data_IF_452859621192
#
_entry.id   IF_452859621192
#
_cell.length_a   1.000
_cell.length_b   1.000
_cell.length_c   1.000
_cell.angle_alpha   90.00
_cell.angle_beta   90.00
_cell.angle_gamma   90.00
#
_symmetry.space_group_name_H-M   'P 1'
#
loop_
_entity.id
_entity.type
_entity.pdbx_description
1 polymer ?
#
# COMPACT_ATOMS: atom_id res chain seq x y z
N UNK A 1 5.39 66.43 12.60
CA UNK A 1 4.47 65.99 14.02
C UNK A 1 3.89 64.73 14.21
N UNK A 2 4.52 63.61 15.03
CA UNK A 2 3.69 62.48 15.04
C UNK A 2 3.82 61.84 16.04
N UNK A 3 2.57 61.61 16.77
CA UNK A 3 2.58 61.25 18.65
C UNK A 3 2.59 59.72 18.48
N UNK A 4 3.63 59.69 19.58
CA UNK A 4 4.01 58.21 20.47
C UNK A 4 2.78 57.64 20.88
N UNK A 5 2.31 56.62 20.54
CA UNK A 5 0.77 55.70 21.28
C UNK A 5 2.18 55.22 22.16
N UNK A 6 1.84 54.68 23.56
CA UNK A 6 2.44 54.21 24.50
C UNK A 6 1.63 53.06 24.56
N UNK A 7 2.48 51.22 24.31
CA UNK A 7 2.15 50.70 25.02
C UNK A 7 1.91 49.98 26.57
N UNK A 8 0.67 50.01 26.91
CA UNK A 8 0.64 49.48 28.41
C UNK A 8 0.68 48.29 28.32
N UNK A 9 2.03 47.35 29.02
CA UNK A 9 2.34 46.89 28.94
C UNK A 9 1.64 46.29 30.94
N UNK A 10 0.64 45.62 30.75
CA UNK A 10 0.19 44.85 31.86
C UNK A 10 0.63 43.89 32.65
N UNK A 11 1.69 44.29 33.46
CA UNK A 11 2.10 43.23 34.59
C UNK A 11 1.45 42.41 34.98
N UNK A 12 1.09 41.05 34.70
CA UNK A 12 0.26 39.71 35.60
C UNK A 12 1.10 39.65 36.57
N UNK A 13 0.81 39.81 37.70
CA UNK A 13 1.15 39.63 39.17
C UNK A 13 1.46 37.94 39.17
N UNK A 14 2.24 37.27 39.20
CA UNK A 14 3.05 35.90 39.39
C UNK A 14 2.39 35.00 40.14
N UNK A 15 1.88 35.91 41.79
CA UNK A 15 1.48 35.20 42.49
C UNK A 15 0.20 34.63 42.36
N UNK A 16 -0.76 35.11 41.68
CA UNK A 16 -2.30 34.76 41.47
C UNK A 16 -2.22 33.36 40.35
N UNK A 17 -0.92 33.12 39.61
CA UNK A 17 -0.97 31.79 38.97
C UNK A 17 -0.77 30.92 39.47
N UNK A 18 -0.03 30.93 40.73
CA UNK A 18 0.60 29.89 41.49
C UNK A 18 -0.74 29.50 42.06
N UNK A 19 -1.41 30.40 42.49
CA UNK A 19 -3.04 29.48 43.14
C UNK A 19 -4.36 28.85 42.46
N UNK A 20 -3.86 29.21 41.25
CA UNK A 20 -5.38 28.66 40.08
C UNK A 20 -4.45 27.16 39.71
N UNK A 21 -3.41 26.90 39.99
CA UNK A 21 -2.95 25.21 39.22
C UNK A 21 -2.83 24.91 40.65
N UNK A 22 -3.02 25.15 41.87
CA UNK A 22 -3.38 24.49 43.07
C UNK A 22 -4.51 23.24 43.49
N UNK A 23 -5.57 24.50 42.98
CA UNK A 23 -6.91 23.72 42.67
C UNK A 23 -7.34 23.09 41.96
N UNK A 24 -6.56 22.66 40.70
CA UNK A 24 -6.99 21.88 39.50
C UNK A 24 -6.67 20.84 39.68
N UNK A 25 -5.77 20.08 41.06
CA UNK A 25 -5.17 18.88 41.11
C UNK A 25 -5.85 18.15 41.91
N UNK A 26 -6.92 18.67 42.73
CA UNK A 26 -7.52 17.67 43.79
C UNK A 26 -9.01 17.14 43.61
N UNK A 27 -9.16 17.61 41.89
CA UNK A 27 -10.78 16.67 41.55
C UNK A 27 -10.57 15.51 40.59
N UNK A 28 -9.50 15.03 40.74
CA UNK A 28 -9.30 13.51 39.56
C UNK A 28 -8.92 12.26 40.71
N UNK A 29 -9.99 12.17 41.67
CA UNK A 29 -9.68 11.16 42.46
C UNK A 29 -10.84 10.74 42.67
N UNK A 30 -11.99 10.50 42.10
CA UNK A 30 -12.97 9.75 42.46
C UNK A 30 -13.76 9.65 41.39
N UNK A 31 -13.49 8.38 40.73
CA UNK A 31 -14.31 7.76 39.66
C UNK A 31 -13.81 6.64 38.96
N UNK A 32 -13.51 5.57 39.76
CA UNK A 32 -13.84 4.21 39.42
C UNK A 32 -14.59 3.38 39.93
N UNK A 33 -16.05 3.68 39.28
CA UNK A 33 -17.03 2.70 38.88
C UNK A 33 -17.33 2.23 37.81
N UNK A 34 -16.77 0.88 37.97
CA UNK A 34 -16.76 0.04 36.96
C UNK A 34 -18.29 0.18 36.21
N UNK A 35 -18.40 0.45 35.02
CA UNK A 35 -19.68 -0.12 34.11
C UNK A 35 -19.38 -1.09 33.52
N UNK A 36 -19.60 -2.70 33.44
CA UNK A 36 -20.05 -3.23 32.90
C UNK A 36 -20.37 -3.00 31.18
N UNK A 37 -20.30 -2.53 30.57
CA UNK A 37 -20.28 -2.25 28.75
C UNK A 37 -20.62 -3.69 28.90
N UNK A 38 -21.71 -4.31 28.23
CA UNK A 38 -21.80 -5.58 27.48
C UNK A 38 -21.75 -5.16 25.97
N UNK A 39 -20.34 -5.04 26.02
CA UNK A 39 -19.76 -4.89 24.26
C UNK A 39 -20.25 -5.72 23.47
N UNK A 40 -21.24 -5.25 22.66
CA UNK A 40 -21.64 -5.42 21.37
C UNK A 40 -20.44 -5.23 20.47
N UNK A 41 -19.80 -6.88 20.72
CA UNK A 41 -18.83 -6.94 19.45
C UNK A 41 -19.51 -7.03 18.57
N UNK A 42 -19.12 -5.61 17.98
CA UNK A 42 -19.30 -5.50 16.18
C UNK A 42 -18.22 -6.49 15.41
N UNK A 43 -18.21 -7.49 15.57
CA UNK A 43 -17.57 -8.57 14.49
C UNK A 43 -17.82 -8.23 13.19
N UNK A 44 -17.20 -7.05 12.76
CA UNK A 44 -17.22 -6.77 11.72
C UNK A 44 -15.79 -7.20 11.47
N UNK A 45 -15.83 -8.34 10.66
CA UNK A 45 -14.12 -8.84 10.01
C UNK A 45 -13.29 -7.25 9.83
N UNK A 46 -12.76 -6.47 10.48
CA UNK A 46 -11.15 -5.62 10.03
C UNK A 46 -10.69 -6.34 9.46
N UNK A 47 -10.64 -6.65 8.05
CA UNK A 47 -9.52 -6.78 7.01
C UNK A 47 -8.33 -6.04 7.50
N UNK A 48 -7.27 -6.28 8.16
CA UNK A 48 -6.22 -5.52 8.61
C UNK A 48 -4.83 -5.73 7.28
N UNK A 49 -5.53 -4.69 6.45
CA UNK A 49 -4.33 -4.84 5.62
C UNK A 49 -2.96 -5.35 6.14
N UNK A 50 -2.69 -5.99 5.73
CA UNK A 50 -1.04 -6.98 6.34
C UNK A 50 -0.21 -5.93 6.25
N UNK A 51 1.06 -5.67 6.68
CA UNK A 51 2.07 -5.39 6.27
C UNK A 51 2.78 -5.26 4.76
N UNK A 52 3.40 -4.34 3.95
CA UNK A 52 3.69 -4.51 2.84
C UNK A 52 4.03 -5.90 2.27
N UNK A 53 5.31 -6.17 2.90
CA UNK A 53 5.66 -8.10 2.60
C UNK A 53 4.43 -8.86 2.35
N UNK A 54 3.60 -8.68 3.36
CA UNK A 54 2.09 -9.44 3.52
C UNK A 54 1.24 -9.60 2.05
N UNK A 55 1.20 -8.08 1.63
CA UNK A 55 0.41 -7.86 0.77
C UNK A 55 1.48 -8.19 -0.98
N UNK A 56 2.86 -8.19 -0.92
CA UNK A 56 3.08 -8.56 -2.04
C UNK A 56 3.00 -9.79 -2.53
N UNK A 57 3.68 -10.81 -0.48
CA UNK A 57 3.31 -12.10 -0.80
C UNK A 57 2.21 -12.60 -1.50
N UNK A 58 0.94 -11.99 -0.89
CA UNK A 58 0.05 -12.34 -1.51
C UNK A 58 -0.33 -12.04 -3.35
N UNK A 59 0.46 -11.25 -3.66
CA UNK A 59 0.28 -10.57 -4.94
C UNK A 59 1.09 -11.76 -5.73
N UNK A 60 2.13 -12.30 -5.49
CA UNK A 60 2.95 -12.97 -6.01
C UNK A 60 2.64 -14.39 -6.14
N UNK A 61 1.72 -14.80 -4.60
CA UNK A 61 1.19 -15.95 -4.81
C UNK A 61 -0.25 -16.14 -5.51
N UNK A 62 -1.20 -15.29 -6.06
CA UNK A 62 -1.63 -15.02 -6.97
C UNK A 62 -1.23 -15.60 -8.93
N UNK A 63 -0.32 -15.29 -8.59
CA UNK A 63 0.39 -15.49 -9.66
C UNK A 63 1.46 -16.98 -9.92
N UNK A 64 1.49 -17.56 -9.11
CA UNK A 64 1.82 -18.78 -9.34
C UNK A 64 0.99 -20.21 -9.28
N UNK A 65 -0.59 -19.61 -9.12
CA UNK A 65 -1.34 -20.46 -9.99
C UNK A 65 -1.59 -20.58 -11.10
N UNK A 66 -1.72 -22.05 -11.30
CA UNK A 66 -1.88 -22.41 -12.92
C UNK A 66 -1.00 -22.75 -13.35
N UNK A 67 -1.24 -23.58 -14.54
CA UNK A 67 -0.28 -24.68 -15.84
C UNK A 67 0.46 -24.01 -16.87
N UNK A 68 0.26 -22.58 -16.85
CA UNK A 68 0.26 -21.80 -18.78
C UNK A 68 1.89 -21.91 -18.27
N UNK A 69 2.64 -21.86 -19.19
CA UNK A 69 3.96 -21.84 -19.52
C UNK A 69 4.68 -20.53 -19.80
N UNK A 70 5.20 -19.70 -18.69
CA UNK A 70 5.65 -18.52 -19.40
C UNK A 70 6.84 -18.43 -19.49
N UNK A 71 6.41 -17.93 -20.84
CA UNK A 71 7.74 -17.41 -21.82
C UNK A 71 8.21 -15.96 -21.45
N UNK A 72 9.92 -16.08 -20.99
CA UNK A 72 10.60 -15.16 -21.33
C UNK A 72 11.06 -14.61 -22.41
N UNK A 73 10.52 -13.15 -22.73
CA UNK A 73 10.89 -12.90 -23.59
C UNK A 73 12.67 -12.25 -23.71
N UNK A 74 12.81 -12.23 -24.72
CA UNK A 74 14.80 -11.84 -24.63
C UNK A 74 14.76 -10.48 -24.20
N UNK A 75 15.10 -10.15 -23.08
CA UNK A 75 15.62 -8.83 -22.55
C UNK A 75 16.76 -7.80 -22.60
N UNK A 76 17.23 -6.52 -23.16
CA UNK A 76 18.29 -5.63 -23.04
C UNK A 76 19.25 -5.83 -21.68
N UNK A 77 20.29 -6.26 -21.82
CA UNK A 77 21.11 -6.94 -20.83
C UNK A 77 21.28 -5.96 -19.74
N UNK A 78 20.65 -4.70 -20.41
CA UNK A 78 21.24 -3.34 -18.89
C UNK A 78 20.09 -3.39 -18.05
N UNK A 79 18.55 -3.89 -18.92
CA UNK A 79 17.39 -4.07 -18.04
C UNK A 79 17.54 -5.52 -16.86
N UNK A 80 18.23 -6.45 -17.48
CA UNK A 80 18.26 -7.47 -16.48
C UNK A 80 19.71 -7.33 -15.51
N UNK A 81 20.52 -6.24 -15.37
CA UNK A 81 21.25 -6.17 -14.15
C UNK A 81 20.61 -5.13 -13.41
N UNK A 82 19.43 -4.27 -13.82
CA UNK A 82 18.88 -3.32 -13.20
C UNK A 82 17.57 -5.01 -12.45
N UNK A 83 17.29 -5.30 -13.05
CA UNK A 83 16.26 -6.39 -12.75
C UNK A 83 16.77 -7.24 -11.64
N UNK A 84 18.02 -7.78 -11.55
CA UNK A 84 19.17 -8.47 -11.05
C UNK A 84 19.29 -7.30 -9.23
N UNK A 85 19.51 -6.51 -9.55
CA UNK A 85 19.80 -5.20 -8.49
C UNK A 85 18.59 -4.47 -7.85
N UNK A 86 17.45 -4.80 -8.57
CA UNK A 86 16.03 -4.61 -7.77
C UNK A 86 16.12 -6.00 -6.93
N UNK A 87 15.75 -7.06 -6.96
CA UNK A 87 15.82 -8.71 -6.78
C UNK A 87 16.56 -8.67 -5.73
N UNK A 88 17.51 -8.10 -5.78
CA UNK A 88 19.04 -8.07 -4.48
C UNK A 88 18.24 -7.41 -3.62
N UNK A 89 17.56 -5.69 -3.93
CA UNK A 89 17.39 -5.51 -2.93
C UNK A 89 15.69 -5.56 -2.23
N UNK A 90 15.03 -5.83 -2.48
CA UNK A 90 14.03 -6.80 -1.89
C UNK A 90 14.56 -7.74 -1.13
N UNK A 91 15.35 -8.61 -1.43
CA UNK A 91 15.46 -9.85 -0.30
C UNK A 91 16.57 -9.06 0.93
N UNK A 92 16.90 -7.86 0.47
CA UNK A 92 17.20 -6.89 1.75
C UNK A 92 16.28 -6.37 2.44
N UNK A 93 15.53 -6.15 2.14
CA UNK A 93 14.18 -5.75 2.58
C UNK A 93 14.00 -4.16 2.40
N UNK A 94 15.18 -3.59 1.36
CA UNK A 94 15.28 -2.62 0.85
C UNK A 94 14.21 -2.53 -0.39
N UNK A 95 13.04 -1.80 -0.07
CA UNK A 95 12.01 -1.89 -1.49
C UNK A 95 12.40 -0.69 -1.98
N UNK A 96 13.09 0.75 -1.21
CA UNK A 96 13.11 1.72 -1.82
C UNK A 96 14.40 2.13 -2.87
N UNK A 97 15.29 1.11 -2.51
CA UNK A 97 16.12 0.64 -3.90
C UNK A 97 15.78 -0.21 -4.85
N UNK A 98 14.87 -1.07 -4.49
CA UNK A 98 14.45 -2.00 -5.20
C UNK A 98 13.91 -0.75 -6.51
N UNK A 99 12.80 -0.38 -5.88
CA UNK A 99 12.19 0.86 -6.91
C UNK A 99 12.53 1.47 -7.87
N UNK A 100 13.94 1.99 -7.36
CA UNK A 100 14.98 3.17 -8.13
C UNK A 100 15.50 2.10 -8.71
N UNK A 101 15.71 0.76 -8.86
CA UNK A 101 16.10 0.10 -10.29
C UNK A 101 15.51 0.14 -11.23
N UNK A 102 13.85 -0.41 -10.73
CA UNK A 102 12.86 -0.59 -11.73
C UNK A 102 12.61 0.26 -12.49
N UNK A 103 12.50 1.65 -11.58
CA UNK A 103 12.57 2.49 -12.41
C UNK A 103 13.20 3.03 -13.28
N UNK A 104 14.64 3.17 -12.69
CA UNK A 104 15.58 2.93 -14.29
C UNK A 104 15.55 2.19 -15.17
N UNK A 105 14.99 0.58 -15.25
CA UNK A 105 14.68 -0.38 -16.18
C UNK A 105 13.77 0.30 -17.05
N UNK A 106 12.43 0.89 -15.96
CA UNK A 106 11.44 1.31 -17.43
C UNK A 106 11.51 2.58 -18.15
N UNK A 107 12.98 3.27 -17.82
CA UNK A 107 13.80 4.39 -18.71
C UNK A 107 14.21 3.73 -20.24
N UNK A 108 14.65 2.49 -19.82
CA UNK A 108 14.94 1.18 -21.15
C UNK A 108 13.98 1.26 -21.92
N UNK A 109 13.02 0.34 -21.33
CA UNK A 109 11.56 0.04 -21.60
C UNK A 109 10.11 0.40 -20.98
N UNK A 110 9.73 1.63 -21.62
CA UNK A 110 8.95 1.83 -20.69
C UNK A 110 7.41 1.28 -20.61
N UNK A 111 7.28 0.62 -21.74
CA UNK A 111 5.85 -0.29 -21.77
C UNK A 111 6.04 -2.02 -21.19
N UNK A 112 7.00 -2.42 -20.81
CA UNK A 112 7.62 -3.48 -20.50
C UNK A 112 6.33 -3.92 -19.47
N UNK A 113 5.59 -5.36 -19.39
CA UNK A 113 4.17 -4.99 -18.42
C UNK A 113 5.23 -5.70 -17.14
N UNK A 114 5.75 -6.58 -17.40
CA UNK A 114 6.53 -7.05 -16.23
C UNK A 114 7.31 -6.32 -15.43
N UNK A 115 7.74 -5.38 -15.79
CA UNK A 115 8.72 -3.96 -15.02
C UNK A 115 7.21 -3.09 -14.62
N UNK A 116 6.22 -2.98 -14.97
CA UNK A 116 4.99 -2.07 -14.99
C UNK A 116 4.56 -2.84 -13.19
N UNK A 117 4.49 -3.83 -13.79
CA UNK A 117 3.40 -4.62 -12.88
C UNK A 117 4.57 -4.39 -11.46
N UNK A 118 5.38 -4.58 -11.29
CA UNK A 118 6.73 -4.46 -10.47
C UNK A 118 6.87 -3.96 -9.72
N UNK A 119 6.62 -2.72 -10.46
CA UNK A 119 6.72 -1.21 -9.94
C UNK A 119 5.42 -0.79 -8.86
N UNK A 120 4.27 -1.50 -9.64
CA UNK A 120 3.41 -1.52 -9.39
C UNK A 120 3.02 -2.35 -7.81
N UNK A 121 3.94 -3.25 -7.86
CA UNK A 121 4.13 -4.08 -6.09
C UNK A 121 4.73 -3.02 -5.28
N UNK A 122 5.72 -2.44 -5.77
CA UNK A 122 6.73 -1.85 -4.66
C UNK A 122 5.63 -0.64 -4.22
N UNK A 123 4.55 0.16 -5.51
CA UNK A 123 3.81 0.96 -4.89
C UNK A 123 2.84 0.47 -3.54
N UNK A 124 2.94 -0.99 -4.13
CA UNK A 124 1.90 -1.03 -2.38
C UNK A 124 2.00 -1.73 -1.57
N UNK A 125 3.36 -1.75 -1.32
CA UNK A 125 4.70 -2.21 -0.70
C UNK A 125 4.87 -0.72 0.37
N UNK A 126 4.86 0.38 -0.34
CA UNK A 126 4.81 1.62 -0.27
C UNK A 126 3.41 2.32 0.54
N UNK A 127 2.25 1.40 0.17
CA UNK A 127 1.16 2.04 0.49
C UNK A 127 0.33 3.23 -0.28
N UNK A 128 1.06 3.64 -1.62
CA UNK A 128 0.72 4.13 -2.71
C UNK A 128 -0.54 3.39 -3.33
N UNK A 129 -1.48 3.28 -3.33
CA UNK A 129 -2.46 2.85 -3.18
C UNK A 129 -2.90 3.31 -5.12
N UNK A 130 -3.39 4.67 -4.91
CA UNK A 130 -3.84 4.83 -6.36
C UNK A 130 -2.56 4.45 -7.15
N UNK A 131 -1.23 4.60 -6.99
CA UNK A 131 -0.03 4.12 -7.53
C UNK A 131 -0.14 2.75 -8.53
N UNK A 132 -0.03 2.53 -7.26
CA UNK A 132 0.27 0.55 -7.30
C UNK A 132 -1.02 0.20 -8.47
N UNK A 133 -2.40 0.33 -8.24
CA UNK A 133 -3.77 0.33 -9.06
C UNK A 133 -3.08 1.02 -10.67
N UNK A 134 -3.19 2.05 -10.81
CA UNK A 134 -2.58 2.47 -12.51
C UNK A 134 -1.82 2.04 -12.74
N UNK A 135 -0.56 1.66 -11.76
CA UNK A 135 1.02 0.75 -12.49
C UNK A 135 0.38 -0.88 -12.88
N UNK A 136 -0.52 -1.40 -12.31
CA UNK A 136 -0.91 -2.45 -12.58
C UNK A 136 -2.29 -2.80 -13.29
N UNK A 137 -2.87 -2.02 -13.87
CA UNK A 137 -3.76 -1.63 -14.96
C UNK A 137 -3.06 -1.13 -16.16
N UNK A 138 -1.79 -0.71 -16.23
CA UNK A 138 -0.96 -0.10 -17.33
C UNK A 138 -0.52 -1.72 -17.93
N UNK A 139 0.26 -2.54 -16.65
CA UNK A 139 0.99 -3.26 -16.63
C UNK A 139 -0.51 -4.28 -17.88
N UNK A 140 -1.29 -4.37 -17.08
CA UNK A 140 -2.45 -5.82 -17.66
C UNK A 140 -2.48 -5.05 -19.42
N UNK A 141 -2.73 -3.81 -19.21
CA UNK A 141 -3.60 -2.79 -20.95
C UNK A 141 -2.41 -3.70 -21.92
N UNK A 142 -0.88 -4.03 -21.52
CA UNK A 142 -0.04 -3.78 -22.21
C UNK A 142 0.77 -5.30 -22.23
N UNK A 143 0.56 -6.28 -21.17
CA UNK A 143 0.55 -7.56 -21.12
C UNK A 143 -0.41 -8.47 -21.53
N UNK A 144 -0.02 -9.78 -21.38
CA UNK A 144 -1.22 -10.74 -21.57
C UNK A 144 -1.87 -10.99 -20.88
N UNK A 145 -3.22 -11.20 -21.33
CA UNK A 145 -4.75 -11.19 -20.59
C UNK A 145 -4.87 -12.33 -19.90
N UNK A 146 -3.72 -13.88 -19.90
CA UNK A 146 -4.27 -14.95 -19.04
C UNK A 146 -2.79 -14.66 -18.56
N UNK A 147 -2.71 -15.94 -18.05
CA UNK A 147 -1.46 -16.23 -17.01
C UNK A 147 -0.91 -15.53 -15.83
N UNK A 148 -0.15 -15.98 -14.77
CA UNK A 148 0.96 -15.36 -13.95
C UNK A 148 0.58 -13.43 -13.86
N UNK A 149 0.93 -13.30 -14.72
CA UNK A 149 0.93 -11.69 -14.80
C UNK A 149 -0.35 -10.94 -14.25
N UNK A 150 -1.74 -11.86 -15.59
CA UNK A 150 -2.83 -11.51 -15.58
C UNK A 150 -3.09 -11.23 -13.91
N UNK A 151 -2.96 -12.41 -13.46
CA UNK A 151 -3.24 -12.34 -12.00
C UNK A 151 -3.15 -11.52 -11.01
N UNK A 152 -1.33 -11.42 -11.07
CA UNK A 152 -0.60 -10.41 -10.34
C UNK A 152 -1.45 -9.08 -10.50
N UNK A 153 -1.45 -8.59 -11.99
CA UNK A 153 -2.01 -6.95 -12.46
C UNK A 153 -3.52 -7.04 -11.36
N UNK A 154 -4.47 -8.35 -11.65
CA UNK A 154 -5.51 -7.75 -10.76
C UNK A 154 -5.69 -7.87 -9.45
N UNK A 155 -4.67 -8.99 -8.79
CA UNK A 155 -4.57 -8.66 -7.46
C UNK A 155 -4.09 -8.00 -6.77
N UNK A 156 -3.45 -6.96 -7.10
CA UNK A 156 -2.89 -5.23 -6.86
C UNK A 156 -3.32 -4.35 -7.10
N UNK A 157 -4.71 -4.79 -8.35
CA UNK A 157 -5.73 -3.38 -8.04
C UNK A 157 -6.50 -4.20 -7.05
N UNK A 158 -7.30 -5.09 -6.51
CA UNK A 158 -7.99 -5.47 -5.90
C UNK A 158 -7.35 -5.47 -4.58
N UNK A 159 -6.37 -5.68 -3.86
CA UNK A 159 -5.22 -5.24 -2.59
C UNK A 159 -5.42 -3.93 -2.68
N UNK A 160 -5.31 -2.74 -3.63
CA UNK A 160 -5.09 -1.85 -3.64
C UNK A 160 -6.49 -0.61 -3.13
N UNK A 161 -7.53 -1.24 -4.09
CA UNK A 161 -8.79 -1.50 -3.96
C UNK A 161 -9.91 -1.42 -2.06
N UNK A 162 -9.81 -2.54 -1.57
CA UNK A 162 -9.67 -2.77 -0.68
C UNK A 162 -8.97 -1.82 0.46
N UNK A 163 -7.64 -1.09 0.06
CA UNK A 163 -6.99 -0.44 1.04
C UNK A 163 -7.82 0.90 1.17
N UNK A 164 -8.21 1.42 0.24
CA UNK A 164 -8.86 2.29 -0.23
C UNK A 164 -10.75 2.29 0.27
N UNK A 165 -10.73 1.28 0.61
CA UNK A 165 -12.35 1.14 0.95
C UNK A 165 -13.10 1.16 -0.20
N UNK A 166 -12.94 0.99 -1.29
CA UNK A 166 -13.70 0.79 -2.38
C UNK A 166 -14.47 -0.85 -2.48
N UNK A 167 -15.51 -1.27 -2.08
CA UNK A 167 -15.48 -2.55 -1.92
C UNK A 167 -16.43 -3.00 -3.44
N UNK A 168 -16.42 -2.14 -3.96
CA UNK A 168 -16.89 -2.78 -5.45
C UNK A 168 -15.74 -2.83 -6.60
N UNK A 169 -15.09 -2.08 -6.43
CA UNK A 169 -13.95 -2.27 -7.09
C UNK A 169 -13.02 -3.61 -6.75
N UNK A 170 -12.89 -3.90 -5.24
CA UNK A 170 -12.04 -4.92 -4.66
C UNK A 170 -12.43 -5.95 -5.26
N UNK A 171 -14.05 -6.15 -5.20
CA UNK A 171 -15.38 -7.68 -5.79
C UNK A 171 -14.91 -7.75 -7.39
N UNK A 172 -15.07 -6.85 -8.00
CA UNK A 172 -14.80 -7.02 -9.33
C UNK A 172 -13.68 -7.19 -9.74
N UNK A 173 -12.11 -6.61 -9.46
CA UNK A 173 -11.06 -7.11 -9.16
C UNK A 173 -10.54 -8.45 -8.82
N UNK A 174 -11.18 -8.78 -7.92
CA UNK A 174 -11.02 -10.34 -7.29
C UNK A 174 -11.74 -11.19 -8.34
N UNK A 175 -12.89 -10.87 -8.84
CA UNK A 175 -13.80 -11.96 -10.18
C UNK A 175 -12.29 -12.07 -10.76
N UNK A 176 -11.89 -10.79 -11.32
CA UNK A 176 -11.04 -10.96 -13.14
C UNK A 176 -9.53 -11.60 -12.59
N UNK A 177 -9.12 -11.72 -11.40
CA UNK A 177 -7.40 -12.56 -10.85
C UNK A 177 -8.29 -14.11 -11.57
N UNK A 178 -10.02 -14.73 -11.31
CA UNK A 178 -9.76 -15.86 -11.83
C UNK A 178 -10.12 -16.13 -13.40
N UNK A 179 -10.46 -15.13 -13.59
CA UNK A 179 -10.79 -15.10 -15.67
C UNK A 179 -9.31 -15.16 -16.12
N UNK A 180 -8.00 -14.99 -15.42
CA UNK A 180 -6.85 -15.09 -16.13
C UNK A 180 -6.19 -16.19 -16.01
N UNK A 181 -7.18 -17.26 -15.55
CA UNK A 181 -6.55 -19.03 -15.58
C UNK A 181 -7.09 -19.40 -17.08
N UNK A 182 -6.14 -20.51 -17.90
CA UNK A 182 -6.78 -20.93 -18.37
C UNK A 182 -7.00 -22.38 -17.98
N UNK A 183 -8.23 -22.81 -18.64
CA UNK A 183 -8.39 -24.46 -18.22
C UNK A 183 -7.91 -25.40 -18.71
N UNK A 184 -6.78 -26.46 -18.26
CA UNK A 184 -5.96 -27.46 -18.05
C UNK A 184 -6.49 -28.09 -19.59
N UNK A 185 -5.91 -28.29 -20.65
CA UNK A 185 -6.20 -29.69 -22.01
C UNK A 185 -6.62 -30.82 -21.45
N UNK A 186 -8.01 -30.87 -21.75
CA UNK A 186 -8.36 -32.19 -21.82
C UNK A 186 -7.63 -33.41 -22.61
N UNK A 187 -6.85 -34.25 -21.63
CA UNK A 187 -6.44 -35.29 -22.08
C UNK A 187 -7.35 -36.64 -22.36
N UNK A 188 -7.43 -36.89 -23.92
CA UNK A 188 -8.07 -37.57 -24.22
C UNK A 188 -7.11 -38.99 -24.21
#
# INVERSE_FOLDING_TARGET
MNPIIGKDVRRSNPVRQLQALAILSLLCLAGCSGSTSSGFTDSRPQTRLGSGNSLLNQVRAAGQVGNELDVQPLRDPQVEDLRASATQSERRGDFASAQKSIAQALLITPEDPDLLQWQGEMALVAHDWARAEQLAMRSFERGPKLGGLCRRNWMTIHLAAQARRNAAQALQAQQRVSTCTVAPPLRM
#
